data_IF_898795833232
#
_entry.id   IF_898795833232
#
_cell.length_a   1.000
_cell.length_b   1.000
_cell.length_c   1.000
_cell.angle_alpha   90.00
_cell.angle_beta   90.00
_cell.angle_gamma   90.00
#
_symmetry.space_group_name_H-M   'P 1'
#
loop_
_entity.id
_entity.type
_entity.pdbx_description
1 polymer ?
#
# COMPACT_ATOMS: atom_id res chain seq x y z
N UNK A 1 8.21 0.63 -20.35
CA UNK A 1 7.60 1.36 -19.17
C UNK A 1 7.57 0.14 -18.31
N UNK A 2 7.73 0.51 -16.84
CA UNK A 2 7.58 -0.59 -15.89
C UNK A 2 5.60 -1.00 -15.51
N UNK A 3 5.21 -1.91 -15.14
CA UNK A 3 3.89 -2.07 -14.93
C UNK A 3 3.98 -2.68 -13.34
N UNK A 4 3.41 -1.89 -12.65
CA UNK A 4 3.28 -2.38 -10.95
C UNK A 4 1.82 -2.89 -10.75
N UNK A 5 1.25 -3.83 -9.94
CA UNK A 5 -0.26 -4.12 -9.81
C UNK A 5 0.21 -4.60 -8.28
N UNK A 6 -0.69 -3.68 -7.28
CA UNK A 6 -0.76 -3.55 -6.05
C UNK A 6 -2.39 -4.65 -5.90
N UNK A 7 -1.90 -5.85 -5.42
CA UNK A 7 -3.72 -6.59 -4.88
C UNK A 7 -4.00 -6.52 -3.85
N UNK A 8 -4.24 -5.45 -3.16
CA UNK A 8 -5.04 -6.05 -1.93
C UNK A 8 -6.63 -6.25 -1.68
N UNK A 9 -6.94 -6.45 -0.30
CA UNK A 9 -8.23 -7.02 -0.06
C UNK A 9 -9.49 -6.17 -0.95
N UNK A 10 -8.93 -4.69 -1.25
CA UNK A 10 -10.31 -3.94 -1.21
C UNK A 10 -10.31 -3.66 -2.85
N UNK A 11 -8.72 -3.33 -3.60
CA UNK A 11 -8.60 -2.51 -4.77
C UNK A 11 -7.65 -3.56 -5.00
N UNK A 12 -7.35 -3.36 -6.28
CA UNK A 12 -6.03 -3.94 -7.51
C UNK A 12 -6.01 -2.63 -7.72
N UNK A 13 -4.67 -1.99 -7.61
CA UNK A 13 -3.99 -1.06 -8.05
C UNK A 13 -3.17 -1.48 -9.20
N UNK A 14 -3.22 -0.59 -9.96
CA UNK A 14 -2.67 -0.99 -11.34
C UNK A 14 -1.62 0.78 -11.51
N UNK A 15 -0.88 0.63 -12.24
CA UNK A 15 0.18 1.87 -12.00
C UNK A 15 1.56 1.84 -12.87
N UNK A 16 1.89 2.70 -14.25
CA UNK A 16 2.96 2.60 -15.39
C UNK A 16 3.85 3.90 -14.71
N UNK A 17 4.89 3.37 -14.62
CA UNK A 17 5.97 3.76 -14.17
C UNK A 17 7.08 4.63 -15.75
N UNK A 18 7.01 5.27 -16.10
CA UNK A 18 7.84 5.91 -17.11
C UNK A 18 9.32 5.94 -16.69
N UNK A 19 10.80 5.13 -17.32
CA UNK A 19 11.73 5.46 -17.17
C UNK A 19 12.70 6.68 -17.36
N UNK A 20 11.53 7.55 -18.49
CA UNK A 20 12.29 8.83 -19.01
C UNK A 20 11.82 9.84 -18.01
N UNK A 21 10.66 9.49 -17.80
CA UNK A 21 10.17 10.90 -16.68
C UNK A 21 10.79 10.76 -15.05
N UNK A 22 11.00 9.43 -14.99
CA UNK A 22 10.89 8.69 -13.35
C UNK A 22 9.98 9.44 -12.53
N UNK A 23 8.51 8.91 -13.25
CA UNK A 23 7.65 9.11 -12.57
C UNK A 23 6.14 8.14 -12.92
N UNK A 24 5.69 8.33 -11.70
CA UNK A 24 4.26 7.18 -11.86
C UNK A 24 3.48 7.65 -12.69
N UNK A 25 2.88 7.04 -13.78
CA UNK A 25 1.50 7.76 -14.67
C UNK A 25 0.42 6.57 -14.26
N UNK A 26 -0.97 7.13 -15.44
CA UNK A 26 -2.02 5.69 -15.41
C UNK A 26 -2.22 5.17 -14.13
N UNK A 27 -2.21 5.97 -13.46
CA UNK A 27 -2.66 4.82 -12.18
C UNK A 27 -4.57 4.98 -12.12
N UNK A 28 -4.68 3.30 -11.90
CA UNK A 28 -6.04 3.31 -11.99
C UNK A 28 -6.43 1.55 -11.18
N UNK A 29 -7.47 1.77 -10.54
CA UNK A 29 -7.81 0.70 -9.41
C UNK A 29 -9.13 -0.06 -9.72
N UNK A 30 -8.92 -0.82 -9.63
CA UNK A 30 -10.49 -1.87 -10.53
C UNK A 30 -10.78 -2.77 -8.84
N UNK A 31 -11.83 -3.49 -8.31
CA UNK A 31 -12.34 -4.33 -7.47
C UNK A 31 -11.53 -5.59 -7.53
N UNK A 32 -11.20 -6.28 -5.80
CA UNK A 32 -10.70 -7.47 -5.69
C UNK A 32 -11.25 -8.42 -6.06
N UNK A 33 -13.04 -8.27 -5.46
CA UNK A 33 -13.67 -9.46 -6.26
C UNK A 33 -13.25 -10.37 -7.09
N UNK A 34 -12.97 -11.43 -6.51
CA UNK A 34 -12.16 -12.27 -8.32
C UNK A 34 -13.33 -12.65 -9.51
N UNK A 35 -14.56 -12.88 -9.73
CA UNK A 35 -15.32 -13.03 -10.97
C UNK A 35 -15.34 -11.33 -11.62
N UNK A 36 -15.79 -10.25 -10.20
CA UNK A 36 -15.57 -8.90 -11.13
C UNK A 36 -14.20 -8.64 -11.23
N UNK A 37 -13.32 -9.08 -10.43
CA UNK A 37 -11.55 -8.81 -11.33
C UNK A 37 -11.40 -9.59 -12.53
N UNK A 38 -11.89 -10.62 -12.92
CA UNK A 38 -11.55 -11.55 -13.99
C UNK A 38 -11.70 -10.28 -15.13
N UNK A 39 -13.34 -10.41 -15.19
CA UNK A 39 -14.44 -9.02 -15.71
C UNK A 39 -13.68 -7.91 -16.08
N UNK A 40 -13.62 -6.98 -15.08
CA UNK A 40 -12.83 -6.05 -15.17
C UNK A 40 -11.51 -5.91 -15.79
N UNK A 41 -10.47 -6.92 -15.79
CA UNK A 41 -9.06 -7.60 -16.39
C UNK A 41 -9.33 -7.69 -17.60
N UNK A 42 -10.19 -8.33 -18.16
CA UNK A 42 -10.80 -8.58 -19.66
C UNK A 42 -11.30 -7.44 -20.44
N UNK A 43 -12.08 -6.54 -19.79
CA UNK A 43 -12.52 -5.28 -20.38
C UNK A 43 -12.34 -4.12 -20.17
N UNK A 44 -12.03 -3.71 -19.05
CA UNK A 44 -11.67 -2.47 -18.30
C UNK A 44 -10.35 -1.87 -18.46
N UNK A 45 -9.22 -3.12 -18.58
CA UNK A 45 -7.82 -2.76 -18.71
C UNK A 45 -7.84 -2.45 -20.17
N UNK A 46 -7.58 -3.13 -21.18
CA UNK A 46 -7.32 -3.09 -22.67
C UNK A 46 -8.35 -1.76 -22.95
N UNK A 47 -8.96 -1.21 -22.35
CA UNK A 47 -10.18 -0.33 -22.72
C UNK A 47 -9.24 1.00 -22.30
N UNK A 48 -8.91 0.82 -20.90
CA UNK A 48 -7.80 2.32 -20.32
C UNK A 48 -6.75 2.47 -21.09
N UNK A 49 -6.29 1.12 -21.52
CA UNK A 49 -4.98 1.39 -22.66
C UNK A 49 -5.37 2.42 -23.92
N UNK A 50 -6.35 1.65 -24.43
CA UNK A 50 -6.67 2.32 -25.60
C UNK A 50 -7.28 3.79 -25.25
N UNK A 51 -7.57 4.10 -24.60
CA UNK A 51 -8.13 5.53 -24.30
C UNK A 51 -7.16 6.11 -23.73
N UNK A 52 -6.29 6.02 -23.54
CA UNK A 52 -4.84 6.57 -23.40
C UNK A 52 -3.86 6.52 -24.15
N UNK A 53 -4.10 5.95 -25.17
CA UNK A 53 -3.10 5.85 -26.48
C UNK A 53 -1.60 5.11 -25.73
N UNK A 54 -1.82 3.98 -25.27
CA UNK A 54 -0.74 3.06 -24.39
C UNK A 54 -0.58 1.63 -25.09
N UNK A 55 0.16 1.36 -25.90
CA UNK A 55 0.33 -0.10 -26.55
C UNK A 55 1.05 -0.81 -25.35
N UNK A 56 0.11 -2.05 -25.28
CA UNK A 56 0.76 -3.34 -24.55
C UNK A 56 1.89 -3.67 -24.43
N UNK A 57 2.74 -3.14 -25.66
CA UNK A 57 4.16 -3.71 -26.04
C UNK A 57 4.93 -2.42 -25.82
N UNK A 58 4.79 -1.34 -25.09
CA UNK A 58 4.99 -0.37 -24.54
C UNK A 58 5.96 -0.91 -22.66
N UNK A 59 5.04 -1.84 -22.20
CA UNK A 59 5.19 -2.42 -21.20
C UNK A 59 6.41 -3.73 -21.38
N UNK A 60 7.59 -2.91 -20.62
CA UNK A 60 9.26 -4.06 -20.76
C UNK A 60 8.52 -4.93 -19.80
N UNK A 61 8.07 -4.67 -18.35
CA UNK A 61 8.38 -5.27 -17.33
C UNK A 61 6.94 -5.44 -16.21
N UNK A 62 6.90 -6.11 -15.58
CA UNK A 62 5.63 -6.19 -14.83
C UNK A 62 6.18 -6.82 -13.42
N UNK A 63 5.36 -5.64 -12.47
CA UNK A 63 5.69 -6.81 -10.80
C UNK A 63 4.36 -6.78 -10.17
N UNK A 64 4.23 -7.75 -9.39
CA UNK A 64 2.98 -7.63 -8.47
C UNK A 64 2.98 -7.77 -7.52
N UNK A 65 2.53 -7.26 -5.80
CA UNK A 65 2.04 -7.58 -4.80
C UNK A 65 0.79 -8.23 -4.82
N UNK A 66 0.36 -9.62 -3.43
CA UNK A 66 -0.84 -9.43 -3.63
C UNK A 66 -0.74 -9.95 -1.81
N UNK A 67 -1.86 -9.99 -0.94
CA UNK A 67 -2.37 -10.49 -0.20
C UNK A 67 -3.60 -11.06 -0.19
N UNK A 68 -4.12 -10.95 -0.67
CA UNK A 68 -5.01 -11.95 -1.69
C UNK A 68 -4.15 -12.96 -2.86
N UNK A 69 -4.63 -14.27 -2.09
CA UNK A 69 -4.11 -15.84 -2.83
C UNK A 69 -5.29 -15.66 -4.16
N UNK A 70 -6.22 -15.74 -3.95
CA UNK A 70 -7.41 -16.13 -4.70
C UNK A 70 -7.51 -15.04 -6.61
N UNK A 71 -6.66 -13.88 -5.89
CA UNK A 71 -6.16 -13.37 -7.27
C UNK A 71 -5.20 -13.36 -8.03
N UNK A 72 -4.15 -14.10 -7.73
CA UNK A 72 -2.65 -14.29 -8.34
C UNK A 72 -2.76 -15.05 -9.53
N UNK A 73 -4.17 -16.03 -9.83
CA UNK A 73 -4.33 -16.80 -11.40
C UNK A 73 -4.35 -15.82 -12.14
N UNK A 74 -5.73 -15.29 -12.02
CA UNK A 74 -6.29 -14.28 -12.50
C UNK A 74 -5.24 -12.92 -13.10
N UNK A 75 -4.32 -12.83 -12.32
CA UNK A 75 -3.44 -11.19 -12.64
C UNK A 75 -2.42 -11.88 -13.54
N UNK A 76 -2.00 -13.36 -12.56
CA UNK A 76 -0.54 -13.89 -14.00
C UNK A 76 -1.26 -14.04 -15.19
N UNK A 77 -2.54 -14.99 -15.70
CA UNK A 77 -3.00 -15.17 -17.27
C UNK A 77 -3.13 -13.75 -17.51
N UNK A 78 -3.62 -12.84 -16.89
CA UNK A 78 -4.28 -11.41 -17.80
C UNK A 78 -3.28 -11.14 -18.21
N UNK A 79 -2.04 -10.93 -17.45
CA UNK A 79 -0.74 -10.23 -17.80
C UNK A 79 0.35 -11.09 -18.36
N UNK A 80 -0.05 -12.43 -18.84
CA UNK A 80 0.21 -13.39 -20.05
C UNK A 80 -0.29 -13.35 -21.57
N UNK A 81 -1.61 -12.90 -21.75
CA UNK A 81 -2.40 -12.78 -22.63
C UNK A 81 -2.20 -11.41 -23.30
N UNK A 82 -2.48 -10.80 -22.52
CA UNK A 82 -2.47 -8.76 -22.87
C UNK A 82 -1.13 -8.22 -23.14
N UNK A 83 -0.49 -8.65 -22.16
CA UNK A 83 1.16 -8.21 -22.64
C UNK A 83 1.75 -8.84 -23.20
N UNK A 84 1.57 -10.21 -23.43
CA UNK A 84 2.54 -10.87 -23.95
C UNK A 84 3.58 -11.38 -22.90
N UNK A 85 3.71 -11.11 -21.41
CA UNK A 85 4.62 -11.19 -20.56
C UNK A 85 4.08 -11.91 -19.02
N UNK A 86 4.78 -12.72 -18.51
CA UNK A 86 4.84 -12.87 -17.30
C UNK A 86 4.76 -12.18 -16.20
N UNK A 87 4.09 -11.62 -15.54
CA UNK A 87 4.52 -10.99 -14.33
C UNK A 87 5.40 -11.22 -13.24
N UNK A 88 6.63 -10.46 -12.65
CA UNK A 88 7.12 -10.93 -11.37
C UNK A 88 6.00 -11.13 -9.70
N UNK A 89 5.24 -11.75 -9.92
CA UNK A 89 5.35 -11.93 -8.11
C UNK A 89 6.42 -11.85 -7.12
N UNK A 90 5.76 -11.37 -6.45
CA UNK A 90 6.51 -10.44 -5.66
C UNK A 90 6.07 -11.79 -3.88
N UNK A 91 6.73 -12.60 -3.85
CA UNK A 91 7.02 -13.41 -2.37
C UNK A 91 7.86 -13.52 -1.53
N UNK A 92 7.90 -14.42 -0.46
CA UNK A 92 9.03 -15.29 0.55
C UNK A 92 10.20 -14.66 0.03
N UNK A 93 10.54 -15.60 -0.97
CA UNK A 93 11.87 -16.49 -2.01
C UNK A 93 12.44 -14.58 -2.41
N UNK A 94 11.46 -13.40 -2.91
CA UNK A 94 12.45 -12.37 -3.22
C UNK A 94 13.08 -11.55 -1.95
N UNK A 95 12.98 -11.51 -1.29
CA UNK A 95 13.74 -10.67 0.02
C UNK A 95 14.64 -11.73 0.17
N UNK A 96 15.25 -12.65 -0.11
CA UNK A 96 16.57 -13.13 0.21
C UNK A 96 17.98 -12.54 -0.23
N UNK A 97 17.26 -12.03 -1.24
CA UNK A 97 18.98 -10.76 -1.86
C UNK A 97 18.48 -9.38 -1.76
N UNK A 98 17.60 -8.98 -1.02
CA UNK A 98 17.41 -7.85 -0.84
C UNK A 98 18.39 -7.01 0.86
N UNK A 99 18.57 -6.28 0.85
CA UNK A 99 18.98 -5.30 2.22
C UNK A 99 17.88 -4.98 2.97
N UNK A 100 17.17 -6.33 2.92
CA UNK A 100 15.82 -5.81 4.14
C UNK A 100 15.54 -7.36 4.29
N UNK A 101 15.46 -7.84 5.67
CA UNK A 101 14.75 -9.06 6.31
C UNK A 101 13.36 -9.11 6.90
N UNK A 102 13.23 -10.26 7.16
CA UNK A 102 12.10 -10.40 8.65
C UNK A 102 12.29 -11.79 8.77
N UNK A 103 11.91 -11.84 10.39
CA UNK A 103 11.99 -13.44 10.78
C UNK A 103 11.17 -14.67 10.38
N UNK A 104 9.59 -13.27 9.80
CA UNK A 104 8.63 -14.56 8.98
C UNK A 104 8.26 -14.30 8.01
N UNK A 105 9.11 -14.34 6.81
CA UNK A 105 8.97 -14.15 5.32
C UNK A 105 8.10 -14.16 5.02
N UNK A 106 7.45 -15.71 5.58
CA UNK A 106 5.60 -16.27 5.02
C UNK A 106 4.67 -15.68 5.74
N UNK A 107 4.83 -14.99 6.72
CA UNK A 107 3.85 -14.26 7.38
C UNK A 107 3.14 -12.88 7.12
N UNK A 108 4.18 -12.18 6.70
CA UNK A 108 4.51 -10.70 6.91
C UNK A 108 3.61 -10.85 5.04
N UNK A 109 2.98 -9.63 5.49
CA UNK A 109 2.29 -8.93 3.69
C UNK A 109 3.40 -8.35 2.68
N UNK A 110 3.11 -8.81 1.59
CA UNK A 110 3.92 -8.31 0.35
C UNK A 110 3.97 -7.46 0.08
N UNK A 111 2.66 -6.46 0.51
CA UNK A 111 2.28 -5.08 -0.11
C UNK A 111 3.69 -4.28 0.75
N UNK A 112 3.69 -5.33 2.68
CA UNK A 112 4.59 -3.66 3.40
C UNK A 112 5.84 -4.14 3.49
N UNK A 113 6.26 -5.67 2.28
CA UNK A 113 7.33 -6.00 2.60
C UNK A 113 8.37 -4.91 1.15
N UNK A 114 7.05 -4.53 0.07
CA UNK A 114 7.30 -3.39 -0.60
C UNK A 114 7.76 -2.00 -0.35
N UNK A 115 6.27 -1.87 1.05
CA UNK A 115 7.16 -0.65 1.34
C UNK A 115 8.24 -0.19 2.42
N UNK A 116 8.48 -1.46 2.78
CA UNK A 116 10.22 -1.61 3.54
C UNK A 116 11.15 -1.52 2.91
N UNK A 117 11.14 -2.27 1.63
CA UNK A 117 12.04 -1.93 0.39
C UNK A 117 12.25 -0.06 -0.12
N UNK A 118 11.05 0.19 -0.22
CA UNK A 118 10.95 1.44 -0.59
C UNK A 118 11.84 2.47 0.43
N UNK A 119 11.04 2.54 1.05
CA UNK A 119 11.20 3.24 2.63
C UNK A 119 13.28 3.20 2.55
N UNK A 120 13.25 2.00 3.20
CA UNK A 120 15.25 1.37 3.35
C UNK A 120 15.79 1.84 2.11
N UNK A 121 15.57 1.82 0.85
CA UNK A 121 16.52 2.69 -0.23
C UNK A 121 16.57 3.68 -0.34
N UNK A 122 15.75 4.40 0.29
CA UNK A 122 15.75 6.19 0.22
C UNK A 122 16.69 6.47 1.60
N UNK A 123 16.56 5.76 2.56
CA UNK A 123 17.11 6.51 4.01
C UNK A 123 18.23 5.56 4.75
N UNK A 124 18.26 3.90 4.25
CA UNK A 124 18.87 3.40 4.85
C UNK A 124 19.09 3.37 6.61
N UNK A 125 18.03 3.67 7.26
CA UNK A 125 18.21 3.86 8.89
C UNK A 125 16.69 3.50 9.17
N UNK A 126 17.04 3.72 10.43
CA UNK A 126 15.71 3.04 11.77
C UNK A 126 14.29 3.67 11.34
N UNK A 127 13.60 2.55 10.28
CA UNK A 127 12.19 3.41 9.97
C UNK A 127 10.86 2.71 10.88
N UNK A 128 9.91 3.60 10.72
CA UNK A 128 8.45 3.32 11.11
C UNK A 128 7.65 3.74 10.25
N UNK A 129 6.79 2.58 9.47
CA UNK A 129 6.08 2.80 7.89
C UNK A 129 4.62 2.86 8.46
N UNK A 130 3.90 3.26 8.37
CA UNK A 130 2.37 3.87 8.64
C UNK A 130 1.70 3.67 7.26
N UNK A 131 1.29 2.91 7.21
CA UNK A 131 0.37 2.74 5.96
C UNK A 131 -1.31 2.90 6.32
N UNK A 132 -1.76 3.79 5.34
CA UNK A 132 -3.20 3.84 5.39
C UNK A 132 -4.24 3.33 4.60
N UNK A 133 -4.22 2.32 5.06
CA UNK A 133 -4.99 1.05 3.77
C UNK A 133 -6.26 0.23 4.24
N UNK A 134 -6.97 -0.66 4.45
CA UNK A 134 -7.80 -1.22 4.31
C UNK A 134 -7.66 -1.62 6.03
N UNK A 135 -6.35 -1.70 6.16
CA UNK A 135 -6.05 -1.80 7.59
C UNK A 135 -4.74 -0.77 7.85
N UNK A 136 -4.96 0.25 9.23
CA UNK A 136 -3.69 0.94 9.27
C UNK A 136 -2.52 0.35 9.73
N UNK A 137 -1.78 -0.19 9.77
CA UNK A 137 -0.39 -0.75 10.10
C UNK A 137 0.48 -0.14 10.19
N UNK A 138 1.54 -0.29 10.91
CA UNK A 138 2.95 0.20 11.45
C UNK A 138 3.89 -0.77 11.50
N UNK A 139 4.83 -0.63 10.34
CA UNK A 139 6.03 -1.58 10.17
C UNK A 139 7.22 -1.08 10.91
N UNK A 140 7.65 -1.57 11.58
CA UNK A 140 9.14 -0.87 12.02
C UNK A 140 10.33 -1.71 11.89
N UNK A 141 11.16 -0.97 11.37
CA UNK A 141 12.31 -1.33 10.69
C UNK A 141 13.89 -0.87 11.56
N UNK A 142 14.61 -1.93 12.24
CA UNK A 142 16.11 -1.12 12.73
C UNK A 142 16.90 -0.51 11.47
N UNK A 143 18.36 -0.18 11.66
CA UNK A 143 19.29 0.19 11.36
C UNK A 143 20.09 -0.46 10.41
N UNK A 144 19.92 -2.20 10.65
CA UNK A 144 20.14 -2.95 9.73
C UNK A 144 19.23 -3.25 8.42
N UNK A 145 17.70 -2.47 8.35
CA UNK A 145 17.09 -2.91 7.23
C UNK A 145 16.54 -4.22 7.83
N UNK A 146 16.38 -4.73 9.07
CA UNK A 146 15.53 -5.79 9.46
C UNK A 146 14.09 -5.37 10.08
N UNK A 147 13.27 -6.01 9.46
CA UNK A 147 11.32 -5.69 10.07
C UNK A 147 11.37 -6.36 11.33
N UNK A 148 11.36 -5.57 12.07
CA UNK A 148 11.38 -5.76 14.36
C UNK A 148 10.18 -6.60 14.37
N UNK A 149 8.88 -5.77 13.77
CA UNK A 149 7.71 -6.50 13.99
C UNK A 149 6.84 -5.02 13.10
N UNK A 150 4.87 -5.64 13.14
CA UNK A 150 4.27 -4.78 12.47
C UNK A 150 2.77 -4.60 13.71
N UNK A 151 2.36 -3.37 13.62
CA UNK A 151 1.13 -3.35 14.35
C UNK A 151 0.35 -3.32 13.60
N UNK A 152 -1.05 -4.03 14.06
CA UNK A 152 -2.25 -3.69 12.71
C UNK A 152 -3.47 -3.26 13.74
N UNK A 153 -4.15 -1.98 13.03
CA UNK A 153 -5.34 -1.59 13.79
C UNK A 153 -6.04 -1.84 12.58
N UNK A 154 -7.41 -1.28 12.94
CA UNK A 154 -8.93 -0.73 11.27
C UNK A 154 -8.12 0.25 10.98
N UNK A 155 -8.28 0.29 9.50
CA UNK A 155 -8.18 1.35 9.00
C UNK A 155 -9.60 2.30 9.18
N UNK A 156 -9.31 3.70 8.36
CA UNK A 156 -10.22 4.74 8.51
C UNK A 156 -11.57 4.47 7.72
N UNK A 157 -11.35 4.06 6.70
CA UNK A 157 -12.83 3.92 6.07
C UNK A 157 -13.52 2.25 6.99
N UNK A 158 -12.64 1.19 7.66
CA UNK A 158 -12.57 0.23 8.14
C UNK A 158 -13.51 0.35 9.49
N UNK A 159 -12.62 1.51 10.20
CA UNK A 159 -13.61 1.70 11.17
C UNK A 159 -14.86 2.40 10.86
N UNK A 160 -15.10 3.23 10.13
CA UNK A 160 -16.40 3.87 9.57
C UNK A 160 -17.48 3.31 9.49
N UNK A 161 -16.63 2.08 8.58
CA UNK A 161 -17.98 0.96 7.93
C UNK A 161 -18.35 0.04 9.27
N UNK A 162 -17.58 0.06 10.34
CA UNK A 162 -17.89 -0.67 11.45
C UNK A 162 -19.09 -0.17 11.86
N UNK A 163 -18.67 1.01 12.72
CA UNK A 163 -19.92 1.92 13.12
C UNK A 163 -21.11 1.71 12.26
N UNK A 164 -21.16 2.13 10.58
CA UNK A 164 -22.49 2.14 10.06
C UNK A 164 -22.93 0.29 10.20
N UNK A 165 -22.55 -0.79 9.98
CA UNK A 165 -22.40 -1.93 9.75
C UNK A 165 -22.88 -2.83 11.04
N UNK A 166 -22.67 -2.47 11.96
CA UNK A 166 -22.35 -3.45 13.44
C UNK A 166 -23.52 -2.38 14.07
N UNK A 167 -24.10 -1.64 14.00
CA UNK A 167 -25.40 -0.19 14.24
C UNK A 167 -26.43 -0.07 13.58
N UNK A 168 -27.48 -0.17 14.38
CA UNK A 168 -29.39 0.42 13.60
C UNK A 168 -29.34 1.65 13.11
N UNK A 169 -28.75 2.56 13.85
CA UNK A 169 -29.22 4.09 13.61
C UNK A 169 -27.77 5.01 13.25
N UNK A 170 -26.98 4.35 12.92
CA UNK A 170 -25.19 5.39 12.15
C UNK A 170 -25.54 5.42 11.02
N UNK A 171 -25.86 6.20 10.18
CA UNK A 171 -25.48 6.08 9.14
C UNK A 171 -23.99 6.07 8.44
N UNK A 172 -23.89 5.69 7.16
CA UNK A 172 -22.78 5.75 6.36
C UNK A 172 -22.07 7.18 6.54
N UNK A 173 -21.08 7.87 7.05
CA UNK A 173 -20.05 8.79 6.49
C UNK A 173 -18.78 9.28 5.71
N UNK A 174 -19.03 10.31 5.00
CA UNK A 174 -17.15 10.37 4.32
C UNK A 174 -16.32 11.02 5.33
N UNK A 175 -15.36 10.42 4.99
CA UNK A 175 -14.09 10.71 5.62
C UNK A 175 -13.74 11.90 5.14
N UNK A 176 -14.44 13.20 6.42
CA UNK A 176 -13.79 14.84 6.25
C UNK A 176 -13.46 15.16 7.74
N UNK A 177 -12.36 16.11 8.06
CA UNK A 177 -12.05 16.46 8.89
C UNK A 177 -13.00 17.69 9.52
N UNK A 178 -13.79 17.11 10.68
CA UNK A 178 -14.53 18.68 10.80
C UNK A 178 -14.05 19.32 11.67
N UNK A 179 -14.30 20.51 11.95
CA UNK A 179 -13.88 21.77 12.30
C UNK A 179 -13.50 21.85 14.00
N UNK A 180 -14.52 20.98 14.77
CA UNK A 180 -14.17 20.33 16.28
C UNK A 180 -14.16 19.04 16.36
N UNK A 181 -13.90 18.52 17.83
CA UNK A 181 -13.62 17.42 17.68
C UNK A 181 -14.91 17.16 19.41
N UNK A 182 -16.02 18.06 19.00
CA UNK A 182 -16.97 18.18 20.13
C UNK A 182 -17.94 17.65 19.13
N UNK A 183 -18.06 16.40 18.44
CA UNK A 183 -19.57 16.47 17.62
C UNK A 183 -21.45 17.30 18.39
N UNK A 184 -21.82 17.64 17.09
CA UNK A 184 -23.03 18.41 17.66
C UNK A 184 -24.20 17.93 16.54
N UNK A 185 -24.23 16.75 16.41
CA UNK A 185 -25.30 15.75 15.00
C UNK A 185 -23.96 14.53 14.88
N UNK A 186 -25.26 13.49 14.83
CA UNK A 186 -24.34 11.78 14.05
C UNK A 186 -23.52 12.02 13.33
N UNK A 187 -23.62 12.85 12.24
CA UNK A 187 -22.44 12.51 10.91
C UNK A 187 -21.18 13.42 11.86
N UNK A 188 -21.14 14.59 12.63
CA UNK A 188 -20.12 15.39 13.18
C UNK A 188 -19.52 14.44 14.54
N UNK A 189 -20.51 13.68 14.89
CA UNK A 189 -19.94 12.93 16.10
C UNK A 189 -19.09 11.64 15.50
N UNK A 190 -19.56 11.05 14.51
CA UNK A 190 -18.59 10.21 14.26
C UNK A 190 -17.24 10.43 13.86
N UNK A 191 -17.39 11.62 12.42
CA UNK A 191 -16.21 11.93 11.75
C UNK A 191 -15.37 12.56 12.71
N UNK A 192 -15.91 13.38 14.20
CA UNK A 192 -14.78 13.70 15.04
C UNK A 192 -14.37 12.70 15.96
N UNK A 193 -14.95 11.61 16.41
CA UNK A 193 -14.82 10.57 17.13
C UNK A 193 -13.19 9.77 15.96
N UNK A 194 -13.79 9.13 14.84
CA UNK A 194 -12.97 8.57 14.19
C UNK A 194 -11.61 9.42 13.68
N UNK A 195 -11.48 10.57 13.37
CA UNK A 195 -10.31 11.25 12.65
C UNK A 195 -9.90 11.69 14.17
N UNK A 196 -9.98 12.37 15.27
CA UNK A 196 -9.36 13.04 16.17
C UNK A 196 -8.54 12.08 17.00
N UNK A 197 -9.60 10.68 16.55
CA UNK A 197 -8.88 9.17 17.68
C UNK A 197 -7.95 8.67 16.85
N UNK A 198 -8.07 8.50 15.67
CA UNK A 198 -6.94 8.14 15.13
C UNK A 198 -6.04 9.33 14.86
N UNK A 199 -5.82 10.37 14.64
CA UNK A 199 -4.82 11.11 15.26
C UNK A 199 -4.04 10.64 16.11
N UNK A 200 -4.92 10.61 17.52
CA UNK A 200 -4.53 9.96 19.27
C UNK A 200 -3.59 8.96 19.01
N UNK A 201 -4.19 7.87 18.24
CA UNK A 201 -4.11 5.98 17.91
C UNK A 201 -2.50 6.29 17.19
N UNK A 202 -2.30 7.18 15.98
CA UNK A 202 -1.50 7.15 15.27
C UNK A 202 -0.43 7.98 16.48
N UNK A 203 -0.14 8.81 16.98
CA UNK A 203 1.01 9.55 18.14
C UNK A 203 1.21 8.64 19.00
N UNK A 204 0.57 8.05 19.69
CA UNK A 204 0.08 7.58 20.61
C UNK A 204 1.18 6.09 20.75
N UNK A 205 1.12 5.64 19.72
CA UNK A 205 1.43 4.05 19.13
C UNK A 205 3.15 4.67 18.49
N UNK A 206 3.23 5.85 17.55
CA UNK A 206 4.34 6.24 17.22
C UNK A 206 5.56 6.65 18.91
N UNK A 207 4.99 7.33 19.87
CA UNK A 207 5.38 7.37 21.09
C UNK A 207 6.06 5.88 21.69
N UNK A 208 4.89 5.10 21.25
CA UNK A 208 5.03 3.93 22.09
C UNK A 208 6.50 2.76 21.46
N UNK A 209 6.50 3.01 20.43
CA UNK A 209 7.42 2.61 19.14
C UNK A 209 9.04 2.84 19.59
N UNK A 210 8.87 3.96 19.81
CA UNK A 210 9.83 4.96 20.14
C UNK A 210 10.49 5.20 21.34
N UNK A 211 9.75 4.54 22.60
CA UNK A 211 9.87 4.22 23.85
C UNK A 211 10.45 2.54 23.98
N UNK A 212 10.39 1.72 23.18
CA UNK A 212 10.99 0.59 23.15
C UNK A 212 11.91 0.08 22.84
N UNK A 213 12.49 1.11 22.02
CA UNK A 213 13.95 1.22 21.16
C UNK A 213 14.35 2.39 21.21
N UNK A 214 16.14 2.57 21.63
CA UNK A 214 17.06 4.00 21.22
C UNK A 214 17.40 3.98 19.63
N UNK A 215 15.98 4.32 19.48
CA UNK A 215 16.44 4.36 17.62
C UNK A 215 16.05 5.58 17.03
N UNK A 216 16.90 6.48 16.64
CA UNK A 216 15.98 7.61 15.93
C UNK A 216 15.48 6.85 14.37
N UNK A 217 14.54 7.10 14.59
CA UNK A 217 13.24 6.58 13.63
C UNK A 217 12.67 7.49 12.66
N UNK A 218 12.82 7.18 11.73
CA UNK A 218 12.21 8.37 10.50
C UNK A 218 11.35 7.78 10.41
N UNK A 219 9.86 8.17 10.46
CA UNK A 219 8.12 8.20 10.00
C UNK A 219 8.48 8.49 8.62
N UNK A 220 7.69 7.34 8.07
CA UNK A 220 6.73 7.52 6.64
C UNK A 220 5.73 7.16 6.69
N UNK A 221 4.42 8.03 6.17
CA UNK A 221 3.42 7.37 5.56
C UNK A 221 3.05 7.33 4.21
N UNK A 222 2.03 6.34 3.97
CA UNK A 222 1.95 5.94 2.83
C UNK A 222 0.36 5.47 2.83
N UNK A 223 -0.38 4.78 1.99
CA UNK A 223 -1.37 4.80 1.16
C UNK A 223 -2.66 5.98 0.95
N UNK A 224 -3.79 5.17 0.39
CA UNK A 224 -4.55 6.08 -0.06
C UNK A 224 -5.53 7.34 0.77
N UNK A 225 -5.38 7.12 2.34
CA UNK A 225 -5.84 8.16 2.90
C UNK A 225 -4.94 8.73 4.01
N UNK A 226 -3.50 8.28 3.77
CA UNK A 226 -2.48 8.77 4.50
C UNK A 226 -2.89 10.64 4.15
N UNK A 227 -3.01 11.35 3.19
CA UNK A 227 -3.57 12.86 3.43
C UNK A 227 -4.95 13.58 3.79
N UNK A 228 -5.70 12.55 4.42
CA UNK A 228 -6.97 12.79 5.16
C UNK A 228 -6.90 13.34 6.38
N UNK A 229 -5.64 12.77 7.13
CA UNK A 229 -5.31 13.40 8.35
C UNK A 229 -4.30 14.72 8.31
N UNK A 230 -4.65 15.91 8.04
CA UNK A 230 -3.83 16.66 7.80
C UNK A 230 -3.31 17.30 9.05
N UNK A 231 -3.82 16.92 10.20
CA UNK A 231 -3.44 17.11 11.65
C UNK A 231 -1.99 16.02 12.16
N UNK A 232 -1.89 15.26 11.72
CA UNK A 232 -0.42 13.98 11.34
C UNK A 232 0.57 14.94 10.09
N UNK A 233 0.17 15.68 9.50
CA UNK A 233 1.47 16.10 8.38
C UNK A 233 2.77 16.53 9.24
N UNK A 234 2.44 16.83 10.30
CA UNK A 234 4.02 16.95 11.06
C UNK A 234 5.16 16.35 11.85
N UNK A 235 3.83 14.96 11.92
CA UNK A 235 4.56 13.86 12.50
C UNK A 235 5.08 12.99 11.56
N UNK A 236 5.16 13.04 10.55
CA UNK A 236 5.75 11.98 9.34
C UNK A 236 6.93 13.32 8.41
N UNK A 237 7.99 12.57 8.77
CA UNK A 237 9.18 13.21 7.85
C UNK A 237 8.98 13.23 6.26
N UNK A 238 7.67 11.82 5.68
CA UNK A 238 7.67 12.15 4.26
C UNK A 238 5.98 11.30 4.52
N UNK A 239 5.19 11.55 3.40
CA UNK A 239 3.82 11.39 2.95
C UNK A 239 4.23 10.64 1.61
N UNK A 240 4.42 9.20 0.82
CA UNK A 240 4.81 8.99 0.07
C UNK A 240 3.56 8.27 -0.89
N UNK A 241 2.41 8.60 -1.45
CA UNK A 241 1.12 7.52 -1.88
C UNK A 241 2.53 6.83 -2.74
N UNK A 242 3.24 6.57 -3.48
CA UNK A 242 3.76 5.78 -4.44
C UNK A 242 4.88 4.31 -3.91
N UNK A 243 5.06 4.88 -2.37
CA UNK A 243 5.86 4.13 -1.86
C UNK A 243 5.62 2.11 -1.52
N UNK A 244 4.53 1.93 -1.58
CA UNK A 244 4.26 0.50 -2.14
C UNK A 244 4.66 0.26 -3.83
N UNK A 245 4.31 0.83 -4.81
CA UNK A 245 4.65 0.65 -5.97
C UNK A 245 6.13 0.83 -6.68
N UNK A 246 6.69 1.61 -5.44
CA UNK A 246 8.41 1.81 -5.76
C UNK A 246 8.70 0.63 -5.16
N UNK A 247 8.54 -0.01 -4.13
CA UNK A 247 8.79 -1.18 -3.88
C UNK A 247 8.75 -2.86 -4.79
N UNK A 248 7.48 -2.23 -5.38
CA UNK A 248 7.51 -3.31 -6.22
C UNK A 248 8.17 -3.05 -7.60
N UNK A 249 8.46 -2.26 -7.87
CA UNK A 249 9.61 -1.81 -9.02
C UNK A 249 10.59 -2.36 -8.48
N UNK A 250 10.97 -2.01 -7.64
CA UNK A 250 12.84 -2.04 -6.87
C UNK A 250 12.95 -3.82 -6.69
N UNK A 251 11.96 -4.12 -6.14
CA UNK A 251 12.09 -5.66 -5.81
C UNK A 251 12.03 -6.96 -6.95
N UNK A 252 11.26 -6.46 -8.00
CA UNK A 252 11.01 -7.17 -9.32
C UNK A 252 12.47 -6.90 -9.94
N UNK A 253 12.78 -5.49 -10.11
CA UNK A 253 14.33 -5.41 -10.53
C UNK A 253 15.44 -6.11 -10.25
N UNK A 254 15.39 -5.95 -8.81
CA UNK A 254 16.37 -6.85 -7.85
C UNK A 254 16.90 -8.22 -8.09
N UNK A 255 15.13 -9.06 -8.33
CA UNK A 255 15.47 -10.56 -8.75
C UNK A 255 15.26 -10.63 -10.35
N UNK A 256 15.05 -9.90 -10.93
CA UNK A 256 15.95 -10.40 -12.37
C UNK A 256 16.87 -10.15 -13.00
N UNK A 257 18.04 -8.99 -12.41
CA UNK A 257 19.25 -9.26 -12.31
C UNK A 257 20.00 -10.64 -11.75
N UNK A 258 19.39 -11.12 -10.61
CA UNK A 258 20.19 -12.47 -10.42
C UNK A 258 19.78 -13.69 -10.99
N UNK A 259 18.86 -13.54 -11.80
CA UNK A 259 18.20 -14.65 -12.69
C UNK A 259 19.29 -14.47 -14.23
N UNK A 260 20.10 -13.89 -14.06
CA UNK A 260 20.61 -13.23 -15.23
C UNK A 260 22.34 -13.47 -14.83
N UNK A 261 22.78 -14.25 -13.57
CA UNK A 261 24.44 -14.16 -13.48
C UNK A 261 24.43 -15.20 -12.64
#
# INVERSE_FOLDING_TARGET
MFLAIDAGNSNVVFALFDPKTQKWTNQFRLETKTELLISQLTKKVPLYFLEHAISPSDISEIGFSTVVPEVQGPIQEFCEKFFGKAAYQIGPKSYKSLPISTIRPKEIGTDLMCNVMAAWQKYQQALIIVDFGTALTFTVVDDGGKVLGVNIVPGLQTAIRSLFTSTSKLPEVPLKVPKSAIGKDTIHAIQAGILYGYTGLVRGMLETIRSEKELHFKVIATGGLSAILTTLEKDFEEIDRYLTLNGIRWITQANQKSNQS
#
